data_IF_519230476694
#
_entry.id   IF_519230476694
#
_cell.length_a   1.000
_cell.length_b   1.000
_cell.length_c   1.000
_cell.angle_alpha   90.00
_cell.angle_beta   90.00
_cell.angle_gamma   90.00
#
_symmetry.space_group_name_H-M   'P 1'
#
loop_
_entity.id
_entity.type
_entity.pdbx_description
1 polymer ?
#
# COMPACT_ATOMS: atom_id res chain seq x y z
N UNK A 1 -21.35 -36.26 0.38
CA UNK A 1 -20.68 -34.85 0.12
C UNK A 1 -21.40 -33.76 -0.52
N UNK A 2 -22.67 -33.26 0.65
CA UNK A 2 -23.03 -31.98 -0.16
C UNK A 2 -22.21 -30.91 -0.70
N UNK A 3 -22.51 -30.76 -1.75
CA UNK A 3 -21.93 -29.64 -2.69
C UNK A 3 -22.06 -28.36 -2.55
N UNK A 4 -21.14 -27.29 -1.82
CA UNK A 4 -21.69 -26.22 -1.34
C UNK A 4 -22.62 -25.68 -2.46
N UNK A 5 -24.03 -24.91 -2.23
CA UNK A 5 -24.76 -24.54 -2.84
C UNK A 5 -24.02 -22.99 -2.98
N UNK A 6 -24.01 -22.34 -4.08
CA UNK A 6 -23.14 -21.28 -4.12
C UNK A 6 -24.40 -19.95 -4.35
N UNK A 7 -24.70 -19.24 -3.84
CA UNK A 7 -25.89 -18.27 -3.54
C UNK A 7 -25.83 -16.87 -4.85
N UNK A 8 -27.36 -17.48 -5.98
CA UNK A 8 -27.21 -15.95 -6.99
C UNK A 8 -27.06 -15.06 -6.37
N UNK A 9 -27.66 -14.90 -4.86
CA UNK A 9 -28.12 -13.14 -4.62
C UNK A 9 -26.36 -12.91 -4.04
N UNK A 10 -25.12 -13.54 -3.31
CA UNK A 10 -23.87 -13.49 -3.40
C UNK A 10 -23.45 -13.22 -4.62
N UNK A 11 -23.59 -13.59 -5.26
CA UNK A 11 -22.73 -13.46 -6.68
C UNK A 11 -23.16 -12.13 -7.45
N UNK A 12 -24.23 -11.73 -7.34
CA UNK A 12 -24.77 -10.59 -7.26
C UNK A 12 -24.07 -9.48 -6.76
N UNK A 13 -24.12 -10.04 -5.70
CA UNK A 13 -23.57 -8.43 -4.75
C UNK A 13 -22.14 -8.51 -4.60
N UNK A 14 -21.61 -9.41 -4.87
CA UNK A 14 -19.77 -8.79 -5.16
C UNK A 14 -19.61 -8.80 -6.34
N UNK A 15 -20.33 -8.78 -7.64
CA UNK A 15 -19.71 -8.18 -9.00
C UNK A 15 -19.89 -7.24 -8.60
N UNK A 16 -21.72 -6.47 -7.84
CA UNK A 16 -21.93 -4.82 -7.56
C UNK A 16 -20.37 -4.47 -7.32
N UNK A 17 -19.93 -5.05 -5.86
CA UNK A 17 -19.18 -4.44 -5.27
C UNK A 17 -17.43 -4.38 -5.85
N UNK A 18 -17.83 -5.31 -7.27
CA UNK A 18 -16.18 -5.38 -7.65
C UNK A 18 -16.80 -4.43 -8.77
N UNK A 19 -17.46 -3.99 -9.23
CA UNK A 19 -17.51 -2.54 -10.20
C UNK A 19 -17.87 -1.27 -9.55
N UNK A 20 -18.60 -1.20 -8.47
CA UNK A 20 -18.16 0.08 -7.71
C UNK A 20 -16.69 0.11 -7.44
N UNK A 21 -15.67 -0.70 -6.80
CA UNK A 21 -14.67 -0.46 -6.57
C UNK A 21 -13.77 -0.36 -7.94
N UNK A 22 -14.04 -0.34 -8.96
CA UNK A 22 -13.51 -0.29 -10.55
C UNK A 22 -13.85 0.75 -10.63
N UNK A 23 -14.85 1.68 -10.42
CA UNK A 23 -15.46 2.78 -10.88
C UNK A 23 -14.89 3.84 -9.77
N UNK A 24 -14.58 3.50 -8.48
CA UNK A 24 -14.18 4.35 -7.47
C UNK A 24 -12.60 4.58 -7.73
N UNK A 25 -12.02 3.63 -8.48
CA UNK A 25 -10.35 3.37 -9.01
C UNK A 25 -10.23 4.13 -9.83
N UNK A 26 -11.31 4.36 -10.90
CA UNK A 26 -10.96 5.05 -12.36
C UNK A 26 -11.47 6.56 -11.94
N UNK A 27 -12.43 6.57 -11.00
CA UNK A 27 -12.43 8.11 -10.22
C UNK A 27 -11.40 8.84 -9.67
N UNK A 28 -11.04 7.51 -9.07
CA UNK A 28 -9.26 8.15 -8.34
C UNK A 28 -8.06 8.60 -9.39
N UNK A 29 -7.97 7.93 -10.48
CA UNK A 29 -7.29 8.10 -11.53
C UNK A 29 -7.38 9.25 -12.40
N UNK A 30 -9.18 9.92 -12.46
CA UNK A 30 -9.48 10.62 -13.03
C UNK A 30 -9.18 12.31 -12.31
N UNK A 31 -9.25 12.24 -11.34
CA UNK A 31 -8.80 13.12 -10.18
C UNK A 31 -7.44 13.81 -9.82
N UNK A 32 -6.79 12.68 -10.55
CA UNK A 32 -4.95 12.73 -9.91
C UNK A 32 -4.45 14.02 -11.01
N UNK A 33 -3.69 14.94 -10.38
CA UNK A 33 -3.56 16.04 -11.21
C UNK A 33 -2.34 15.75 -12.05
N UNK A 34 -2.45 16.30 -13.09
CA UNK A 34 -1.96 15.94 -14.58
C UNK A 34 -0.27 17.40 -14.61
N UNK A 35 -0.32 18.21 -13.74
CA UNK A 35 0.36 19.35 -13.72
C UNK A 35 0.78 19.49 -12.38
N UNK A 36 1.67 20.52 -12.08
CA UNK A 36 1.85 21.33 -10.58
C UNK A 36 1.00 22.16 -10.03
N UNK A 37 0.39 22.94 -11.30
CA UNK A 37 -0.36 24.46 -11.01
C UNK A 37 -1.93 23.16 -10.69
N UNK A 38 -2.34 22.82 -11.45
CA UNK A 38 -3.05 22.30 -11.10
C UNK A 38 -3.37 21.44 -9.70
N UNK A 39 -2.27 21.26 -9.15
CA UNK A 39 -1.79 20.02 -7.41
C UNK A 39 -1.62 21.47 -6.83
N UNK A 40 -1.62 22.56 -7.06
CA UNK A 40 -1.72 24.11 -6.23
C UNK A 40 -3.27 24.33 -6.47
N UNK A 41 -4.42 24.75 -7.74
CA UNK A 41 -5.28 24.92 -7.53
C UNK A 41 -5.78 23.56 -6.05
N UNK A 42 -5.89 22.48 -6.16
CA UNK A 42 -6.49 21.29 -5.65
C UNK A 42 -6.16 21.79 -3.85
N UNK A 43 -5.07 21.65 -3.79
CA UNK A 43 -4.69 22.41 -2.31
C UNK A 43 -5.00 23.87 -1.87
N UNK A 44 -5.32 24.34 -2.73
CA UNK A 44 -5.87 25.78 -2.60
C UNK A 44 -7.43 25.32 -2.19
N UNK A 45 -7.94 25.18 -3.24
CA UNK A 45 -9.35 24.65 -2.92
C UNK A 45 -9.87 23.98 -1.68
N UNK A 46 -8.98 23.23 -1.06
CA UNK A 46 -8.77 22.22 -0.50
C UNK A 46 -8.72 23.08 1.16
N UNK A 47 -8.09 24.24 1.29
CA UNK A 47 -7.54 25.27 2.30
C UNK A 47 -9.11 26.20 2.41
N UNK A 48 -9.79 26.24 1.71
CA UNK A 48 -10.44 27.59 0.93
C UNK A 48 -12.02 26.96 1.68
N UNK A 49 -11.99 25.44 1.42
CA UNK A 49 -13.23 24.90 2.27
C UNK A 49 -13.64 24.30 3.70
N UNK A 50 -12.57 24.89 4.52
CA UNK A 50 -12.24 24.19 5.88
C UNK A 50 -13.35 24.05 6.99
N UNK A 51 -14.21 22.98 6.41
CA UNK A 51 -13.71 21.97 8.41
C UNK A 51 -12.62 21.61 8.27
N UNK A 52 -12.29 21.73 9.46
CA UNK A 52 -10.78 20.74 9.75
C UNK A 52 -10.87 19.76 10.13
N UNK A 53 -10.52 18.81 8.75
CA UNK A 53 -10.15 17.74 8.32
C UNK A 53 -8.18 17.44 8.40
N UNK A 54 -7.65 17.34 10.10
CA UNK A 54 -6.87 16.41 10.38
C UNK A 54 -6.13 16.12 9.13
N UNK A 55 -4.75 16.95 9.35
CA UNK A 55 -3.63 16.27 8.79
C UNK A 55 -3.54 15.13 9.07
N UNK A 56 -3.88 14.41 8.84
CA UNK A 56 -3.34 12.77 8.64
C UNK A 56 -1.78 12.28 7.97
N UNK A 57 -1.07 12.65 8.66
CA UNK A 57 0.03 12.23 8.70
C UNK A 57 0.34 10.24 7.98
N UNK A 58 0.09 10.15 7.29
CA UNK A 58 -0.31 8.64 7.00
C UNK A 58 1.19 7.92 7.01
N UNK A 59 1.80 7.38 7.58
CA UNK A 59 2.53 6.53 7.78
C UNK A 59 3.83 6.76 6.95
N UNK A 60 5.07 7.46 7.66
CA UNK A 60 6.43 7.77 7.58
C UNK A 60 6.91 6.30 8.93
N UNK A 61 6.89 5.32 9.28
CA UNK A 61 7.23 4.46 9.48
C UNK A 61 8.89 4.06 9.94
N UNK A 62 9.40 5.39 10.39
CA UNK A 62 10.98 5.03 10.35
C UNK A 62 11.51 4.71 11.92
N UNK A 63 11.73 3.74 12.19
CA UNK A 63 12.06 3.62 13.50
C UNK A 63 14.11 3.99 13.65
N UNK A 64 13.82 4.96 14.81
CA UNK A 64 15.04 5.25 15.18
C UNK A 64 14.85 6.03 16.51
N UNK A 65 14.82 5.48 17.79
CA UNK A 65 15.23 6.03 18.82
C UNK A 65 16.52 7.25 19.00
N UNK A 66 16.21 8.58 19.16
CA UNK A 66 16.94 8.97 20.64
C UNK A 66 16.73 10.41 20.60
N UNK A 67 16.38 10.91 21.75
CA UNK A 67 15.59 11.63 22.24
C UNK A 67 16.59 13.17 22.08
N UNK A 68 15.18 14.44 22.73
CA UNK A 68 15.76 15.44 23.63
C UNK A 68 14.71 16.60 23.88
N UNK A 69 13.81 16.71 25.07
CA UNK A 69 13.57 18.05 25.51
C UNK A 69 12.54 18.82 24.83
N UNK A 70 11.34 19.14 25.23
CA UNK A 70 10.59 19.76 25.41
C UNK A 70 10.54 21.55 25.91
N UNK A 71 9.53 21.95 25.44
CA UNK A 71 9.00 23.11 26.17
C UNK A 71 7.57 23.46 25.71
N UNK A 72 7.09 23.92 26.52
CA UNK A 72 5.32 24.53 26.59
C UNK A 72 5.37 26.21 26.47
N UNK A 73 4.57 26.53 25.83
CA UNK A 73 3.95 27.43 26.20
C UNK A 73 2.73 28.32 25.39
N UNK A 74 1.20 28.16 25.89
CA UNK A 74 -0.02 28.50 25.37
C UNK A 74 -0.16 29.90 24.98
N UNK A 75 -0.54 29.97 23.87
CA UNK A 75 -1.63 31.51 23.41
C UNK A 75 -1.12 33.10 23.31
N UNK A 76 -1.79 33.40 21.71
CA UNK A 76 -2.31 34.72 21.54
C UNK A 76 -2.62 35.12 20.35
N UNK A 77 -3.51 35.07 19.86
CA UNK A 77 -4.05 35.71 18.52
C UNK A 77 -3.89 36.80 18.30
N UNK A 78 -3.64 37.34 16.75
CA UNK A 78 -3.45 38.72 16.13
C UNK A 78 -2.89 38.77 14.59
N UNK A 79 -4.18 39.26 13.95
CA UNK A 79 -4.05 40.16 13.14
C UNK A 79 -2.67 39.99 11.91
N UNK A 80 -3.13 40.40 10.73
CA UNK A 80 -2.45 40.08 9.49
C UNK A 80 -0.87 40.99 9.49
N UNK A 81 0.03 40.89 8.80
CA UNK A 81 1.28 41.80 8.71
C UNK A 81 2.19 41.08 7.77
N UNK A 82 2.56 41.41 6.86
CA UNK A 82 3.30 41.21 5.90
C UNK A 82 4.72 42.09 6.13
N UNK A 83 5.99 41.14 6.47
CA UNK A 83 6.98 41.19 5.97
C UNK A 83 8.58 40.25 6.09
N UNK A 84 9.24 40.43 4.80
CA UNK A 84 10.20 39.96 4.57
C UNK A 84 11.40 39.52 5.98
N UNK A 85 12.02 38.49 5.65
CA UNK A 85 13.86 38.52 5.62
C UNK A 85 14.30 36.93 6.07
N UNK A 86 15.18 36.41 5.18
CA UNK A 86 15.84 35.95 4.94
C UNK A 86 16.74 35.06 6.34
N UNK A 87 16.68 33.82 5.53
CA UNK A 87 18.21 33.17 5.68
C UNK A 87 18.06 31.64 4.84
N UNK A 88 19.25 31.36 4.03
CA UNK A 88 19.86 30.42 3.52
C UNK A 88 19.57 28.56 3.45
N UNK A 89 19.60 28.22 2.07
CA UNK A 89 19.57 27.34 2.27
C UNK A 89 18.40 25.93 1.53
N UNK A 90 18.15 25.76 0.08
CA UNK A 90 17.20 25.09 -0.18
C UNK A 90 15.58 25.64 -0.28
N UNK A 91 15.42 25.99 -1.33
CA UNK A 91 14.22 26.22 -2.03
C UNK A 91 13.87 24.75 -2.55
N UNK A 92 13.51 23.79 -1.34
CA UNK A 92 12.35 22.56 -1.46
C UNK A 92 11.52 23.15 -2.40
N UNK A 93 11.10 22.85 -3.49
CA UNK A 93 10.60 22.75 -4.37
C UNK A 93 8.90 22.10 -3.93
N UNK A 94 8.22 22.57 -3.13
CA UNK A 94 7.18 22.62 -2.18
C UNK A 94 6.21 21.91 -2.95
N UNK A 95 6.02 22.82 -4.36
CA UNK A 95 4.92 22.30 -5.31
C UNK A 95 5.00 20.93 -6.16
N UNK A 96 6.02 20.34 -6.09
CA UNK A 96 6.76 19.61 -6.73
C UNK A 96 6.47 18.49 -5.41
N UNK A 97 6.57 18.53 -4.67
CA UNK A 97 6.89 17.51 -3.53
C UNK A 97 5.35 17.18 -3.19
N UNK A 98 4.77 18.14 -3.53
CA UNK A 98 2.26 18.01 -3.26
C UNK A 98 2.24 17.41 -4.38
N UNK A 99 3.03 17.69 -5.47
CA UNK A 99 2.38 17.19 -6.82
C UNK A 99 2.85 15.62 -7.14
N UNK A 100 3.91 15.19 -6.56
CA UNK A 100 4.52 13.87 -6.52
C UNK A 100 3.31 13.08 -5.41
N UNK A 101 3.39 13.61 -4.42
CA UNK A 101 2.68 12.87 -3.33
C UNK A 101 0.99 12.92 -3.67
N UNK A 102 0.30 14.10 -4.68
CA UNK A 102 -0.89 13.75 -5.03
C UNK A 102 -1.58 13.02 -6.35
N UNK A 103 0.05 12.94 -7.29
CA UNK A 103 -0.35 11.85 -8.14
C UNK A 103 -0.35 10.27 -7.19
N UNK A 104 0.70 9.98 -6.81
CA UNK A 104 0.73 8.90 -5.79
C UNK A 104 -0.40 7.95 -5.37
N UNK A 105 -1.14 9.14 -4.79
CA UNK A 105 -2.50 8.92 -3.84
C UNK A 105 -3.77 7.32 -4.11
N UNK A 106 -3.71 7.64 -5.70
CA UNK A 106 -4.22 6.60 -6.44
C UNK A 106 -3.70 5.26 -6.10
N UNK A 107 -2.26 5.27 -6.67
CA UNK A 107 -1.63 4.42 -6.65
C UNK A 107 -1.89 3.39 -5.60
N UNK A 108 -1.12 4.38 -4.27
CA UNK A 108 -1.31 3.94 -2.85
C UNK A 108 -2.58 3.19 -2.43
N UNK A 109 -3.42 3.82 -2.70
CA UNK A 109 -5.42 3.53 -2.29
C UNK A 109 -4.99 2.47 -3.25
N UNK A 110 -4.83 1.57 -4.22
CA UNK A 110 -4.80 0.67 -4.67
C UNK A 110 -3.94 -0.58 -4.23
N UNK A 111 -3.10 -0.07 -3.89
CA UNK A 111 -1.79 -1.23 -3.08
C UNK A 111 -2.08 -1.75 -1.69
N UNK A 112 -2.56 -0.69 -0.58
CA UNK A 112 -2.49 -1.00 0.57
C UNK A 112 -3.62 -2.00 0.59
N UNK A 113 -4.69 -1.91 0.06
CA UNK A 113 -5.99 -2.81 0.05
C UNK A 113 -5.44 -4.04 -0.23
N UNK A 114 -5.15 -4.36 -1.31
CA UNK A 114 -4.39 -5.44 -2.32
C UNK A 114 -3.39 -5.98 -1.08
N UNK A 115 -2.39 -5.38 -0.63
CA UNK A 115 -1.62 -6.22 0.36
C UNK A 115 -2.27 -6.61 1.65
N UNK A 116 -3.64 -5.78 2.07
CA UNK A 116 -4.31 -6.02 3.56
C UNK A 116 -4.78 -7.14 3.23
N UNK A 117 -5.56 -7.09 1.91
CA UNK A 117 -6.15 -8.90 1.93
C UNK A 117 -5.25 -9.82 1.25
N UNK A 118 -4.23 -9.96 0.61
CA UNK A 118 -3.15 -10.63 0.61
C UNK A 118 -2.48 -11.32 2.06
N UNK A 119 -2.60 -10.16 2.74
CA UNK A 119 -1.96 -10.56 4.05
C UNK A 119 -2.99 -11.07 5.59
N UNK A 120 -4.40 -11.14 4.92
CA UNK A 120 -5.27 -11.96 5.77
C UNK A 120 -5.19 -12.94 5.31
N UNK A 121 -4.80 -13.57 3.74
CA UNK A 121 -4.83 -15.17 3.05
C UNK A 121 -3.59 -15.69 3.71
N UNK A 122 -2.82 -14.81 3.84
CA UNK A 122 -1.30 -15.49 4.06
C UNK A 122 -1.39 -15.89 5.58
N UNK A 123 -1.80 -15.12 6.40
CA UNK A 123 -1.75 -15.26 7.80
C UNK A 123 -3.20 -16.54 8.24
N UNK A 124 -4.25 -16.65 7.28
CA UNK A 124 -4.77 -18.18 7.20
C UNK A 124 -4.58 -18.93 7.10
N UNK A 125 -3.36 -18.98 5.98
CA UNK A 125 -2.16 -19.71 5.72
C UNK A 125 -1.29 -20.63 6.75
N UNK A 126 -0.71 -19.45 7.41
CA UNK A 126 0.40 -20.13 8.62
C UNK A 126 -0.75 -20.59 9.95
N UNK A 127 -1.87 -20.04 9.60
CA UNK A 127 -3.12 -21.00 10.98
C UNK A 127 -3.08 -21.98 10.62
N UNK A 128 -3.25 -22.03 9.26
CA UNK A 128 -3.88 -23.31 8.52
C UNK A 128 -2.51 -24.76 9.30
N UNK A 129 -1.50 -24.19 8.63
CA UNK A 129 -0.18 -24.96 8.81
C UNK A 129 0.03 -25.52 10.40
N UNK A 130 -0.32 -24.25 11.05
CA UNK A 130 -0.08 -24.28 12.77
C UNK A 130 -1.29 -25.70 13.29
N UNK A 131 -2.09 -25.86 12.81
CA UNK A 131 -3.28 -26.63 13.00
C UNK A 131 -3.17 -27.82 13.14
N UNK A 132 -2.47 -27.89 11.73
CA UNK A 132 -1.89 -29.31 10.84
C UNK A 132 -0.93 -30.23 11.88
N UNK A 133 -0.16 -29.03 11.85
CA UNK A 133 1.58 -29.50 12.42
C UNK A 133 0.93 -29.88 14.15
N UNK A 134 -0.07 -29.27 15.13
CA UNK A 134 -0.48 -29.44 16.41
C UNK A 134 -1.42 -31.04 16.28
N UNK A 135 -1.95 -31.39 15.27
CA UNK A 135 -2.77 -32.02 15.25
C UNK A 135 -3.81 -31.98 15.88
N UNK A 136 -4.91 -30.50 15.88
CA UNK A 136 -5.72 -30.11 16.84
C UNK A 136 -6.88 -30.85 16.60
N UNK A 137 -7.67 -31.83 16.78
CA UNK A 137 -9.14 -32.55 16.77
C UNK A 137 -10.34 -31.18 16.55
N UNK A 138 -10.36 -30.40 16.77
CA UNK A 138 -11.07 -29.30 16.88
C UNK A 138 -11.30 -28.67 15.60
N UNK A 139 -10.08 -28.35 14.81
CA UNK A 139 -10.01 -27.28 13.54
C UNK A 139 -10.36 -28.61 12.20
N UNK A 140 -10.66 -29.53 12.39
CA UNK A 140 -10.98 -30.41 11.26
C UNK A 140 -12.35 -29.69 11.00
N UNK A 141 -13.64 -29.54 11.51
CA UNK A 141 -14.39 -28.74 10.14
C UNK A 141 -14.19 -27.46 9.43
N UNK A 142 -12.95 -26.67 10.28
CA UNK A 142 -12.74 -25.01 9.73
C UNK A 142 -11.78 -25.63 8.66
N UNK A 143 -10.84 -26.71 8.24
CA UNK A 143 -10.29 -26.92 7.11
C UNK A 143 -10.50 -26.73 5.67
N UNK A 144 -11.81 -26.71 5.74
CA UNK A 144 -12.33 -26.13 4.32
C UNK A 144 -12.63 -25.15 4.39
N UNK A 145 -12.89 -24.46 5.05
CA UNK A 145 -13.22 -22.64 5.32
C UNK A 145 -11.64 -22.25 5.24
N UNK A 146 -10.48 -22.61 6.11
CA UNK A 146 -9.22 -21.89 5.53
C UNK A 146 -8.85 -22.53 4.28
N UNK A 147 -8.94 -23.59 3.73
CA UNK A 147 -8.26 -23.41 2.49
C UNK A 147 -9.24 -22.44 1.25
N UNK A 148 -10.47 -22.47 1.28
CA UNK A 148 -11.30 -21.65 0.58
C UNK A 148 -10.79 -19.87 0.81
N UNK A 149 -10.03 -19.46 2.37
CA UNK A 149 -9.86 -18.37 2.02
C UNK A 149 -8.87 -18.07 1.81
N UNK A 150 -7.71 -19.55 1.80
CA UNK A 150 -6.22 -19.36 1.30
C UNK A 150 -6.15 -19.32 0.03
N UNK A 151 -7.41 -20.04 -0.62
CA UNK A 151 -7.63 -19.78 -2.35
C UNK A 151 -7.19 -18.08 -3.08
N UNK A 152 -7.36 -17.29 -2.00
CA UNK A 152 -7.37 -16.03 -2.52
C UNK A 152 -5.87 -15.58 -2.91
N UNK A 153 -4.96 -16.23 -1.82
CA UNK A 153 -3.45 -15.88 -1.53
C UNK A 153 -2.71 -15.74 -2.64
N UNK A 154 -2.73 -16.85 -4.42
CA UNK A 154 -2.52 -16.64 -5.30
C UNK A 154 -2.93 -15.57 -6.25
N UNK A 155 -4.22 -15.29 -6.12
CA UNK A 155 -5.19 -14.35 -6.75
C UNK A 155 -4.14 -12.69 -6.57
N UNK A 156 -4.63 -12.70 -5.37
CA UNK A 156 -3.95 -11.19 -4.04
C UNK A 156 -2.21 -11.38 -4.68
N UNK A 157 -1.52 -12.27 -4.69
CA UNK A 157 -0.08 -11.95 -5.10
C UNK A 157 0.28 -11.43 -6.10
N UNK A 158 -0.79 -12.40 -7.37
CA UNK A 158 -0.52 -11.59 -8.49
C UNK A 158 -0.75 -10.49 -8.57
N UNK A 159 -1.71 -9.67 -8.74
CA UNK A 159 -2.27 -8.59 -8.24
C UNK A 159 -1.11 -7.85 -7.69
N UNK A 160 -0.66 -7.58 -6.56
CA UNK A 160 0.62 -7.02 -6.17
C UNK A 160 1.45 -6.95 -6.93
N UNK A 161 2.67 -8.20 -7.91
CA UNK A 161 3.30 -8.10 -8.52
C UNK A 161 2.57 -7.27 -9.98
N UNK A 162 1.42 -7.58 -10.38
CA UNK A 162 1.39 -6.44 -11.61
C UNK A 162 1.22 -5.23 -11.20
N UNK A 163 0.89 -4.63 -9.89
CA UNK A 163 1.76 -3.06 -9.24
C UNK A 163 2.43 -2.72 -9.27
N UNK A 164 3.71 -4.24 -8.68
CA UNK A 164 5.06 -3.53 -8.40
C UNK A 164 6.06 -3.54 -9.94
N UNK A 165 5.42 -4.17 -10.90
CA UNK A 165 5.55 -3.90 -12.61
C UNK A 165 5.73 -2.83 -13.55
N UNK A 166 4.07 -2.54 -13.31
CA UNK A 166 3.95 -0.80 -12.81
C UNK A 166 4.97 0.10 -12.16
N UNK A 167 4.65 -0.03 -11.18
CA UNK A 167 5.78 0.70 -10.64
C UNK A 167 7.82 0.70 -11.20
N UNK A 168 7.84 -0.19 -11.97
CA UNK A 168 8.65 -1.00 -12.19
C UNK A 168 9.04 0.03 -13.98
N UNK A 169 8.04 -0.07 -14.44
CA UNK A 169 8.04 0.53 -15.79
C UNK A 169 7.86 2.46 -15.94
N UNK A 170 7.89 2.57 -14.19
CA UNK A 170 7.57 4.34 -13.92
C UNK A 170 6.47 5.07 -14.42
N UNK A 171 5.56 3.88 -13.98
CA UNK A 171 4.33 4.80 -14.22
C UNK A 171 3.58 5.59 -13.20
N UNK A 172 4.67 4.86 -11.56
CA UNK A 172 3.98 5.05 -10.51
C UNK A 172 5.56 5.31 -9.56
N UNK A 173 5.78 6.42 -8.60
CA UNK A 173 6.57 6.36 -7.61
C UNK A 173 6.31 5.73 -6.43
N UNK A 174 6.21 4.91 -6.28
CA UNK A 174 5.50 3.99 -4.96
C UNK A 174 6.84 3.49 -4.18
N UNK A 175 7.57 3.31 -4.85
CA UNK A 175 9.08 2.87 -4.23
C UNK A 175 10.72 3.55 -5.05
N UNK A 176 10.63 4.76 -4.00
CA UNK A 176 11.99 5.40 -3.83
C UNK A 176 12.85 4.51 -4.79
N UNK A 177 13.70 3.24 -4.50
CA UNK A 177 14.97 2.45 -4.70
C UNK A 177 14.36 2.00 -6.28
N UNK A 178 12.99 2.62 -6.64
CA UNK A 178 12.91 1.43 -8.14
C UNK A 178 13.83 2.72 -9.09
N UNK A 179 13.73 3.84 -8.43
CA UNK A 179 14.02 5.49 -9.60
C UNK A 179 15.73 5.48 -9.52
N UNK A 180 16.03 4.99 -10.99
CA UNK A 180 18.03 5.21 -11.18
C UNK A 180 18.20 6.80 -10.63
N UNK A 181 17.41 7.63 -10.63
CA UNK A 181 17.87 9.20 -9.76
C UNK A 181 17.58 9.03 -8.75
N UNK A 182 17.35 8.44 -7.88
CA UNK A 182 17.01 8.64 -6.38
C UNK A 182 18.51 7.58 -5.82
N UNK A 183 18.69 6.59 -6.56
CA UNK A 183 19.55 5.92 -6.62
C UNK A 183 20.33 5.92 -6.34
N UNK A 184 21.15 7.14 -7.42
CA UNK A 184 22.21 7.79 -8.11
C UNK A 184 22.55 9.04 -6.82
N UNK A 185 21.67 9.45 -5.62
CA UNK A 185 21.91 10.75 -5.34
C UNK A 185 22.00 10.34 -3.97
N UNK A 186 21.29 8.68 -3.52
CA UNK A 186 21.26 9.16 -2.06
C UNK A 186 22.30 7.44 -1.87
N UNK A 187 23.25 7.71 -1.04
CA UNK A 187 24.19 6.93 -0.48
C UNK A 187 23.47 5.88 0.09
N UNK A 188 22.66 6.03 1.37
CA UNK A 188 22.20 4.67 2.01
C UNK A 188 21.30 3.71 0.83
N UNK A 189 20.60 4.14 -0.05
CA UNK A 189 19.92 3.35 -1.06
C UNK A 189 20.98 2.87 -2.12
N UNK A 190 22.39 3.46 -2.01
CA UNK A 190 23.07 2.98 -2.81
C UNK A 190 23.75 1.65 -2.03
N UNK A 191 23.92 1.81 -1.00
CA UNK A 191 24.38 0.64 0.11
C UNK A 191 23.57 -0.70 -0.13
N UNK A 192 22.31 -0.57 -0.70
CA UNK A 192 21.21 -1.53 -0.63
C UNK A 192 20.62 -2.03 -1.91
N UNK A 193 21.63 -1.73 -2.61
CA UNK A 193 21.14 -2.44 -4.36
C UNK A 193 21.39 -3.56 -4.71
N UNK A 194 22.39 -4.25 -3.87
CA UNK A 194 22.83 -5.38 -4.00
C UNK A 194 21.23 -6.35 -3.39
N UNK A 195 20.56 -5.95 -2.37
CA UNK A 195 19.20 -6.37 -2.44
C UNK A 195 18.04 -5.67 -2.94
N UNK A 196 18.20 -4.79 -3.52
CA UNK A 196 16.77 -3.76 -3.60
C UNK A 196 16.94 -3.79 -5.63
N UNK A 197 17.76 -4.30 -5.80
CA UNK A 197 17.98 -4.66 -7.52
C UNK A 197 16.79 -5.33 -7.85
N UNK A 198 16.17 -4.24 -9.20
CA UNK A 198 14.93 -4.61 -9.71
C UNK A 198 14.55 -6.30 -9.76
N UNK A 199 15.77 -6.74 -10.72
CA UNK A 199 15.81 -8.13 -11.73
C UNK A 199 15.65 -9.59 -10.02
N UNK A 200 16.52 -8.68 -9.26
CA UNK A 200 16.62 -9.67 -8.10
C UNK A 200 15.29 -9.64 -6.72
N UNK A 201 15.06 -8.53 -6.99
CA UNK A 201 13.57 -8.18 -5.76
C UNK A 201 12.19 -9.21 -6.81
N UNK A 202 12.41 -8.56 -7.94
CA UNK A 202 11.26 -9.97 -8.66
C UNK A 202 11.41 -11.29 -8.76
N UNK A 203 12.89 -11.54 -8.39
CA UNK A 203 13.02 -13.29 -8.37
C UNK A 203 12.59 -13.76 -7.12
N UNK A 204 13.25 -12.94 -6.26
CA UNK A 204 12.55 -13.41 -4.61
C UNK A 204 10.78 -13.32 -4.45
N UNK A 205 10.57 -12.15 -5.14
CA UNK A 205 9.12 -11.79 -5.09
C UNK A 205 7.91 -13.45 -5.56
N UNK A 206 8.95 -13.85 -6.95
CA UNK A 206 8.28 -15.28 -7.47
C UNK A 206 8.74 -16.40 -6.83
N UNK A 207 9.88 -16.50 -6.21
CA UNK A 207 10.21 -17.44 -5.31
C UNK A 207 9.12 -17.43 -4.21
N UNK A 208 8.91 -16.35 -3.21
CA UNK A 208 8.01 -16.15 -1.85
C UNK A 208 6.46 -16.99 -2.77
N UNK A 209 6.22 -16.35 -3.85
CA UNK A 209 4.51 -16.95 -4.01
C UNK A 209 4.81 -18.39 -4.32
N UNK A 210 5.80 -19.25 -5.17
CA UNK A 210 6.43 -20.52 -5.69
C UNK A 210 5.87 -20.98 -4.71
N UNK A 211 6.44 -20.62 -3.47
CA UNK A 211 6.65 -21.61 -2.12
C UNK A 211 5.25 -21.20 -1.31
N UNK A 212 4.41 -19.98 -1.15
CA UNK A 212 3.37 -20.18 -0.31
C UNK A 212 2.59 -21.13 -1.61
N UNK A 213 2.30 -20.77 -2.54
CA UNK A 213 2.01 -22.05 -3.85
C UNK A 213 1.51 -23.24 -3.39
N UNK A 214 3.14 -23.61 -3.10
CA UNK A 214 3.54 -25.33 -2.83
C UNK A 214 2.96 -25.58 -1.68
N UNK A 215 3.24 -24.94 -0.69
CA UNK A 215 3.21 -24.89 0.71
C UNK A 215 1.44 -25.50 1.23
N UNK A 216 0.65 -23.93 0.38
CA UNK A 216 -0.84 -24.62 0.02
C UNK A 216 -1.44 -25.82 -0.34
N UNK A 217 -0.65 -26.42 -1.81
CA UNK A 217 -1.08 -27.62 -2.03
C UNK A 217 -0.94 -28.65 -1.38
N UNK A 218 0.30 -28.63 -0.80
CA UNK A 218 0.53 -29.80 0.27
C UNK A 218 0.37 -30.13 1.26
N UNK A 219 -0.42 -28.74 1.87
CA UNK A 219 -1.54 -28.90 2.86
C UNK A 219 -2.90 -29.63 2.53
N UNK A 220 -3.25 -29.31 1.24
CA UNK A 220 -4.49 -30.05 0.84
C UNK A 220 -4.35 -31.45 0.81
N UNK A 221 -3.22 -31.94 0.10
CA UNK A 221 -2.83 -33.30 0.00
C UNK A 221 -2.77 -34.17 1.13
N UNK A 222 -1.86 -33.61 2.16
CA UNK A 222 -1.82 -34.16 3.29
C UNK A 222 -3.49 -34.36 4.16
N UNK A 223 -4.43 -33.82 3.91
CA UNK A 223 -5.96 -33.92 4.14
C UNK A 223 -6.81 -34.97 3.96
#
# INVERSE_FOLDING_TARGET
>A
MTDYKFSKQIKRFSIILTIIGAIGIAFGFYNAPSNVDESKEIVAKMSHDGYEGDSSDIYGGGYGEDGHVGHHNNGHGGEYGENSHGASGHEYDHDKHVFYQLQNKPWAAIYVPALFFMMISLGVLAFYAIQRASQAGWSIVLYRLMEGVTAYLLPGSIFVIIILIFSALKFNHLFLWMDPEVVAHDEIIRNKVGYLNIPFFFARAIIYISVGFYIEILLKIIA
#
